data_IF_658853973425
#
_entry.id   IF_658853973425
#
_cell.length_a   1.000
_cell.length_b   1.000
_cell.length_c   1.000
_cell.angle_alpha   90.00
_cell.angle_beta   90.00
_cell.angle_gamma   90.00
#
_symmetry.space_group_name_H-M   'P 1'
#
loop_
_entity.id
_entity.type
_entity.pdbx_description
1 polymer ?
#
# COMPACT_ATOMS: atom_id res chain seq x y z
N UNK A 1 -46.02 31.45 21.85
CA UNK A 1 -44.99 31.47 20.59
C UNK A 1 -43.81 30.21 20.82
N UNK A 2 -44.24 28.86 20.38
CA UNK A 2 -43.56 27.75 20.73
C UNK A 2 -43.40 26.95 19.26
N UNK A 3 -43.17 26.28 19.17
CA UNK A 3 -42.79 24.97 18.11
C UNK A 3 -42.12 25.29 16.60
N UNK A 4 -40.68 25.63 16.96
CA UNK A 4 -40.11 25.63 15.53
C UNK A 4 -38.60 25.00 16.17
N UNK A 5 -38.79 23.77 16.09
CA UNK A 5 -37.86 23.01 16.44
C UNK A 5 -37.64 21.56 16.16
N UNK A 6 -38.32 21.51 14.90
CA UNK A 6 -38.79 20.30 14.50
C UNK A 6 -38.28 19.80 12.68
N UNK A 7 -37.42 20.65 12.32
CA UNK A 7 -36.77 20.55 10.84
C UNK A 7 -35.58 19.94 10.98
N UNK A 8 -34.50 19.30 12.06
CA UNK A 8 -33.23 19.21 11.91
C UNK A 8 -33.00 17.82 12.42
N UNK A 9 -34.15 17.17 12.50
CA UNK A 9 -33.76 15.58 12.89
C UNK A 9 -34.91 14.88 11.82
N UNK A 10 -35.28 15.57 10.70
CA UNK A 10 -35.52 14.78 9.38
C UNK A 10 -34.58 14.80 8.57
N UNK A 11 -33.57 15.88 8.58
CA UNK A 11 -32.59 15.66 7.26
C UNK A 11 -31.51 14.74 7.76
N UNK A 12 -31.58 14.26 9.10
CA UNK A 12 -30.23 13.49 9.36
C UNK A 12 -30.66 11.64 8.86
N UNK A 13 -31.94 11.79 9.13
CA UNK A 13 -33.07 10.27 8.29
C UNK A 13 -32.60 9.85 7.06
N UNK A 14 -32.20 10.86 6.11
CA UNK A 14 -31.92 10.35 5.40
C UNK A 14 -30.36 10.23 4.81
N UNK A 15 -29.66 11.19 5.50
CA UNK A 15 -28.33 10.58 5.26
C UNK A 15 -27.77 9.89 5.70
N UNK A 16 -28.41 8.92 6.97
CA UNK A 16 -28.16 7.91 6.93
C UNK A 16 -28.83 6.69 6.22
N UNK A 17 -29.37 6.99 5.71
CA UNK A 17 -29.97 5.72 4.81
C UNK A 17 -28.89 5.17 3.53
N UNK A 18 -28.46 6.61 2.91
CA UNK A 18 -27.97 6.72 1.70
C UNK A 18 -26.35 6.08 2.13
N UNK A 19 -25.93 6.47 2.94
CA UNK A 19 -24.44 5.87 4.18
C UNK A 19 -24.36 3.98 3.69
N UNK A 20 -25.90 3.84 4.44
CA UNK A 20 -26.30 2.05 4.51
C UNK A 20 -25.70 1.16 3.24
N UNK A 21 -26.58 1.88 2.05
CA UNK A 21 -26.60 1.73 0.67
C UNK A 21 -25.88 1.39 0.29
N UNK A 22 -24.39 2.26 0.48
CA UNK A 22 -22.84 2.04 -0.52
C UNK A 22 -22.40 1.09 -0.04
N UNK A 23 -22.36 0.54 1.62
CA UNK A 23 -21.55 -0.61 2.34
C UNK A 23 -22.03 -1.49 1.59
N UNK A 24 -23.31 -2.62 0.91
CA UNK A 24 -23.61 -4.05 0.91
C UNK A 24 -23.27 -4.08 -0.97
N UNK A 25 -22.31 -3.49 -1.42
CA UNK A 25 -21.86 -4.17 -2.56
C UNK A 25 -20.51 -4.33 -2.48
N UNK A 26 -19.57 -4.58 -1.36
CA UNK A 26 -18.21 -5.07 -0.50
C UNK A 26 -19.02 -6.11 -0.34
N UNK A 27 -18.30 -7.29 -1.54
CA UNK A 27 -18.46 -8.45 -0.97
C UNK A 27 -17.09 -8.96 -0.07
N UNK A 28 -17.31 -9.44 0.72
CA UNK A 28 -15.92 -9.39 1.94
C UNK A 28 -14.67 -10.32 1.04
N UNK A 29 -13.54 -9.66 0.86
CA UNK A 29 -12.50 -10.36 -0.15
C UNK A 29 -12.30 -11.37 0.58
N UNK A 30 -12.74 -12.80 0.77
CA UNK A 30 -11.68 -13.79 1.33
C UNK A 30 -10.58 -14.37 0.80
N UNK A 31 -9.45 -13.92 1.18
CA UNK A 31 -8.30 -14.05 0.55
C UNK A 31 -8.29 -15.53 1.05
N UNK A 32 -8.45 -16.79 0.60
CA UNK A 32 -8.70 -18.02 0.46
C UNK A 32 -6.86 -18.10 1.26
N UNK A 33 -6.38 -19.54 1.71
CA UNK A 33 -5.19 -19.77 1.78
C UNK A 33 -4.74 -20.30 0.61
N UNK A 34 -4.00 -19.68 -0.35
CA UNK A 34 -3.48 -19.98 -1.88
C UNK A 34 -4.32 -19.39 -2.85
N UNK A 35 -4.98 -18.24 -2.48
CA UNK A 35 -5.79 -17.61 -3.17
C UNK A 35 -5.69 -16.00 -3.85
N UNK A 36 -4.75 -16.44 -4.98
CA UNK A 36 -4.14 -15.37 -5.90
C UNK A 36 -4.66 -14.92 -7.29
N UNK A 37 -4.55 -14.27 -7.97
CA UNK A 37 -5.08 -13.50 -9.19
C UNK A 37 -4.00 -12.81 -9.60
N UNK A 38 -2.73 -13.14 -10.89
CA UNK A 38 -1.97 -12.06 -11.84
C UNK A 38 -2.23 -12.26 -12.64
N UNK A 39 -2.03 -10.56 -13.62
CA UNK A 39 -1.96 -10.56 -14.65
C UNK A 39 -0.93 -10.30 -15.40
N UNK A 40 -0.38 -10.97 -16.96
CA UNK A 40 1.03 -10.51 -17.29
C UNK A 40 0.58 -10.40 -18.51
N UNK A 41 1.05 -9.33 -19.20
CA UNK A 41 1.91 -7.94 -17.78
C UNK A 41 0.47 -7.37 -17.36
N UNK A 42 0.93 -6.90 -16.29
CA UNK A 42 0.23 -5.64 -15.49
C UNK A 42 0.36 -4.71 -15.57
N UNK A 43 1.05 -3.82 -16.41
CA UNK A 43 0.60 -2.94 -17.57
C UNK A 43 0.40 -3.04 -19.26
N UNK A 44 0.06 -2.37 -19.77
CA UNK A 44 -0.90 -3.23 -21.09
C UNK A 44 -1.27 -2.19 -21.83
N UNK A 45 -1.02 -1.97 -23.28
CA UNK A 45 -1.63 -0.53 -23.95
C UNK A 45 -3.25 -1.73 -24.37
N UNK A 46 -4.57 -1.11 -24.92
CA UNK A 46 -5.69 -1.28 -25.50
C UNK A 46 -5.12 -2.18 -26.62
N UNK A 47 -5.80 -3.14 -27.26
CA UNK A 47 -5.65 -4.13 -27.94
C UNK A 47 -4.42 -5.29 -27.86
N UNK A 48 -4.09 -5.04 -26.36
CA UNK A 48 -2.61 -5.90 -26.34
C UNK A 48 -3.21 -7.05 -25.69
N UNK A 49 -2.90 -8.44 -25.59
CA UNK A 49 -3.42 -9.57 -25.39
C UNK A 49 -2.67 -9.59 -24.03
N UNK A 50 -3.11 -9.82 -22.55
CA UNK A 50 -2.75 -10.22 -21.51
C UNK A 50 -3.76 -11.41 -20.73
N UNK A 51 -2.63 -12.65 -20.28
CA UNK A 51 -2.50 -13.66 -19.98
C UNK A 51 -3.00 -13.20 -18.22
N UNK A 52 -3.67 -14.14 -17.74
CA UNK A 52 -4.09 -14.06 -16.31
C UNK A 52 -3.79 -15.71 -15.99
N UNK A 53 -3.20 -15.51 -15.00
CA UNK A 53 -3.26 -16.66 -14.00
C UNK A 53 -3.61 -16.57 -12.72
N UNK A 54 -4.30 -17.66 -12.17
CA UNK A 54 -5.02 -17.58 -10.87
C UNK A 54 -4.74 -18.34 -9.96
N UNK A 55 -5.10 -18.60 -8.58
CA UNK A 55 -5.03 -20.29 -7.83
C UNK A 55 -6.24 -19.49 -7.04
N UNK A 56 -7.17 -20.53 -6.53
CA UNK A 56 -8.17 -20.75 -5.89
C UNK A 56 -7.98 -21.94 -4.32
N UNK A 57 -7.44 -22.58 -4.69
CA UNK A 57 -6.82 -23.37 -3.74
C UNK A 57 -5.78 -24.26 -4.03
N UNK A 58 -5.47 -25.39 -3.48
CA UNK A 58 -4.27 -25.76 -3.42
C UNK A 58 -4.36 -27.14 -5.30
N UNK A 59 -5.46 -27.43 -5.25
CA UNK A 59 -5.61 -28.14 -6.63
C UNK A 59 -6.12 -27.63 -7.76
N UNK A 60 -6.35 -26.57 -7.64
CA UNK A 60 -6.76 -26.03 -9.16
C UNK A 60 -7.84 -26.06 -9.83
N UNK A 61 -8.39 -27.47 -9.47
CA UNK A 61 -9.10 -28.38 -10.25
C UNK A 61 -10.38 -27.89 -11.13
N UNK A 62 -10.82 -26.84 -10.37
CA UNK A 62 -12.46 -26.14 -10.74
C UNK A 62 -12.10 -24.59 -11.30
N UNK A 63 -12.80 -24.80 -12.20
CA UNK A 63 -12.92 -23.57 -13.10
C UNK A 63 -13.42 -21.82 -12.38
N UNK A 64 -12.23 -20.65 -12.50
CA UNK A 64 -12.90 -19.63 -12.15
C UNK A 64 -13.23 -18.67 -12.89
N UNK A 65 -13.77 -17.53 -12.74
CA UNK A 65 -14.36 -16.45 -13.75
C UNK A 65 -13.49 -15.10 -13.08
N UNK A 66 -12.91 -14.53 -13.70
CA UNK A 66 -11.82 -13.27 -13.89
C UNK A 66 -12.91 -11.98 -14.32
N UNK A 67 -13.47 -11.29 -13.69
CA UNK A 67 -13.83 -9.84 -14.44
C UNK A 67 -13.17 -8.59 -14.01
N UNK A 68 -13.04 -8.21 -15.13
CA UNK A 68 -12.58 -6.45 -15.33
C UNK A 68 -13.47 -5.39 -16.29
N UNK A 69 -13.53 -4.24 -15.89
CA UNK A 69 -14.23 -3.39 -17.15
C UNK A 69 -13.10 -2.86 -17.88
N UNK A 70 -11.72 -3.62 -17.78
CA UNK A 70 -10.93 -3.48 -19.06
C UNK A 70 -11.25 -4.82 -19.83
N UNK A 71 -11.71 -5.41 -20.01
CA UNK A 71 -11.65 -6.92 -20.92
C UNK A 71 -13.08 -7.31 -20.64
N UNK A 72 -13.99 -7.28 -19.76
CA UNK A 72 -15.06 -8.06 -19.45
C UNK A 72 -14.78 -9.48 -18.30
N UNK A 73 -15.65 -10.29 -19.02
CA UNK A 73 -15.51 -11.47 -18.37
C UNK A 73 -14.76 -12.53 -18.81
N UNK A 74 -14.21 -13.03 -18.34
CA UNK A 74 -13.41 -14.30 -18.68
C UNK A 74 -13.17 -15.60 -17.81
N UNK A 75 -13.32 -16.97 -18.38
CA UNK A 75 -13.39 -17.85 -17.54
C UNK A 75 -12.17 -18.72 -17.46
N UNK A 76 -11.05 -18.76 -16.74
CA UNK A 76 -10.11 -19.42 -16.70
C UNK A 76 -10.44 -20.82 -16.35
N UNK A 77 -9.60 -21.69 -17.15
CA UNK A 77 -9.53 -22.91 -16.74
C UNK A 77 -8.15 -24.09 -15.82
N UNK A 78 -8.27 -24.87 -15.46
CA UNK A 78 -6.85 -25.56 -15.26
C UNK A 78 -6.04 -26.06 -15.88
N UNK A 79 -5.02 -25.44 -15.71
CA UNK A 79 -3.73 -25.48 -16.43
C UNK A 79 -2.52 -25.39 -15.33
N UNK A 80 -1.69 -26.99 -15.56
CA UNK A 80 -0.49 -27.49 -14.95
C UNK A 80 -0.17 -26.84 -13.03
N UNK A 81 -1.15 -27.28 -12.53
CA UNK A 81 -1.90 -27.21 -11.55
C UNK A 81 -2.42 -25.62 -10.94
N UNK A 82 -2.57 -24.71 -12.12
CA UNK A 82 -3.07 -23.07 -11.75
C UNK A 82 -4.35 -22.95 -12.72
N UNK A 83 -4.86 -22.50 -12.51
CA UNK A 83 -5.74 -21.37 -13.12
C UNK A 83 -5.34 -20.25 -14.42
N UNK A 84 -5.79 -20.67 -15.43
CA UNK A 84 -5.26 -19.67 -16.82
C UNK A 84 -5.94 -19.31 -17.74
N UNK A 85 -5.96 -18.02 -17.99
CA UNK A 85 -7.03 -17.85 -19.55
C UNK A 85 -5.89 -16.88 -20.04
N UNK A 86 -6.51 -16.12 -21.32
CA UNK A 86 -5.55 -15.65 -21.76
C UNK A 86 -6.92 -14.32 -22.69
N UNK A 87 -6.67 -12.86 -22.25
CA UNK A 87 -8.23 -12.34 -23.08
C UNK A 87 -7.53 -10.82 -23.65
N UNK A 88 -7.94 -10.10 -24.52
CA UNK A 88 -7.56 -9.24 -24.82
C UNK A 88 -8.04 -7.84 -24.59
N UNK A 89 -7.35 -6.83 -24.36
CA UNK A 89 -7.95 -5.74 -24.18
C UNK A 89 -8.79 -4.66 -25.45
N UNK A 90 -9.98 -4.35 -25.34
CA UNK A 90 -10.71 -3.56 -26.64
C UNK A 90 -9.35 -2.70 -26.88
N UNK A 91 -9.31 -2.54 -28.20
CA UNK A 91 -8.87 -1.44 -29.06
C UNK A 91 -9.23 0.54 -28.30
N UNK A 92 -10.54 0.13 -28.40
CA UNK A 92 -10.85 1.60 -27.62
C UNK A 92 -11.16 2.23 -26.06
N UNK A 93 -10.19 1.49 -25.42
CA UNK A 93 -10.16 1.20 -24.02
C UNK A 93 -9.36 2.29 -23.79
N UNK A 94 -9.71 3.27 -22.05
CA UNK A 94 -9.49 4.02 -21.98
C UNK A 94 -8.21 3.63 -21.26
N UNK A 95 -7.30 4.28 -21.39
CA UNK A 95 -6.42 4.80 -20.27
C UNK A 95 -6.54 4.81 -18.70
N UNK A 96 -5.68 3.90 -17.73
CA UNK A 96 -6.33 4.23 -16.38
C UNK A 96 -6.13 2.97 -15.77
N UNK A 97 -6.79 2.69 -14.44
CA UNK A 97 -6.00 1.17 -13.14
C UNK A 97 -7.63 0.84 -13.34
N UNK A 98 -7.49 -0.26 -13.68
CA UNK A 98 -8.75 -1.61 -13.71
C UNK A 98 -8.66 -2.03 -12.75
N UNK A 99 -9.58 -2.86 -11.57
CA UNK A 99 -9.59 -3.85 -10.72
C UNK A 99 -10.21 -4.90 -11.77
N UNK A 100 -9.35 -6.19 -11.35
CA UNK A 100 -9.03 -7.19 -11.49
C UNK A 100 -9.66 -8.33 -10.84
N UNK A 101 -11.01 -8.93 -10.49
CA UNK A 101 -11.81 -9.50 -9.88
C UNK A 101 -11.81 -11.04 -9.98
N UNK A 102 -11.44 -11.55 -9.17
CA UNK A 102 -11.26 -13.30 -9.42
C UNK A 102 -12.49 -13.96 -8.68
N UNK A 103 -13.32 -14.58 -9.23
CA UNK A 103 -14.42 -15.79 -8.36
C UNK A 103 -13.88 -16.79 -8.28
N UNK A 104 -13.57 -17.91 -7.63
CA UNK A 104 -13.87 -19.09 -7.38
C UNK A 104 -14.62 -19.59 -7.00
N UNK A 105 -15.46 -21.12 -7.27
CA UNK A 105 -16.64 -21.72 -7.19
C UNK A 105 -16.63 -22.34 -5.55
N UNK A 106 -15.33 -21.83 -4.72
CA UNK A 106 -14.98 -22.27 -3.79
C UNK A 106 -15.90 -20.68 -2.80
N UNK A 107 -15.97 -19.74 -3.16
CA UNK A 107 -16.54 -18.42 -2.60
C UNK A 107 -14.92 -17.58 -2.56
N UNK A 108 -14.27 -18.13 -2.62
CA UNK A 108 -13.05 -17.13 -2.12
C UNK A 108 -12.73 -16.07 -3.50
N UNK A 109 -12.38 -15.18 -3.00
CA UNK A 109 -11.87 -14.12 -4.13
C UNK A 109 -10.81 -13.24 -3.77
N UNK A 110 -10.18 -13.14 -5.30
CA UNK A 110 -9.13 -11.89 -5.09
C UNK A 110 -9.19 -11.22 -6.00
N UNK A 111 -7.70 -9.63 -6.05
CA UNK A 111 -8.13 -9.06 -7.02
C UNK A 111 -6.98 -8.13 -6.85
N UNK A 112 -6.48 -8.23 -8.03
CA UNK A 112 -5.55 -7.42 -8.72
C UNK A 112 -5.72 -6.22 -9.50
N UNK A 113 -4.89 -5.46 -9.96
CA UNK A 113 -4.99 -3.86 -10.52
C UNK A 113 -4.23 -4.33 -11.93
N UNK A 114 -4.68 -3.62 -13.24
CA UNK A 114 -4.30 -3.96 -14.04
C UNK A 114 -4.77 -2.29 -14.61
N UNK A 115 -3.49 -2.05 -15.15
CA UNK A 115 -2.58 -0.46 -15.54
C UNK A 115 -3.02 -0.31 -16.95
N UNK A 116 -4.04 0.05 -17.62
CA UNK A 116 -4.18 0.18 -18.98
C UNK A 116 -3.19 1.53 -19.54
N UNK A 117 -2.10 1.43 -20.48
CA UNK A 117 -1.72 2.42 -20.91
C UNK A 117 -2.13 3.39 -22.14
N UNK A 118 -2.04 4.65 -22.29
CA UNK A 118 -2.03 5.28 -23.72
C UNK A 118 -0.93 5.74 -24.00
N UNK A 119 0.35 4.79 -24.87
CA UNK A 119 1.38 5.07 -25.22
C UNK A 119 1.75 6.72 -26.09
N UNK A 120 0.84 7.32 -26.13
CA UNK A 120 0.88 8.94 -26.55
C UNK A 120 2.03 9.37 -25.39
N UNK A 121 1.42 8.85 -24.22
CA UNK A 121 2.73 9.43 -22.77
C UNK A 121 3.28 8.22 -22.28
N UNK A 122 4.65 8.34 -22.72
CA UNK A 122 5.55 6.86 -22.12
C UNK A 122 5.43 7.42 -20.17
N UNK A 123 5.18 6.66 -19.52
CA UNK A 123 5.09 6.59 -18.13
C UNK A 123 6.88 6.92 -18.23
N UNK A 124 7.36 7.55 -17.65
CA UNK A 124 8.10 7.84 -16.48
C UNK A 124 8.37 6.48 -16.09
N UNK A 125 9.78 5.87 -15.80
CA UNK A 125 10.25 4.59 -15.29
C UNK A 125 10.76 5.08 -14.15
N UNK A 126 10.67 3.85 -12.84
CA UNK A 126 10.56 4.18 -11.68
C UNK A 126 12.02 5.34 -11.58
N UNK A 127 11.37 6.41 -10.83
CA UNK A 127 12.58 7.36 -10.26
C UNK A 127 13.46 6.93 -9.25
N UNK A 128 14.33 5.56 -9.45
CA UNK A 128 14.89 5.27 -8.40
C UNK A 128 16.35 6.19 -8.43
N UNK A 129 15.88 6.97 -7.88
CA UNK A 129 17.18 8.21 -7.54
C UNK A 129 17.17 8.46 -6.28
N UNK A 130 17.74 7.92 -5.61
CA UNK A 130 18.52 8.22 -3.95
C UNK A 130 19.88 7.94 -3.82
N UNK A 131 20.42 8.75 -4.12
CA UNK A 131 21.97 8.41 -3.81
C UNK A 131 23.24 9.65 -3.91
N UNK A 132 22.40 11.38 -3.35
CA UNK A 132 23.46 11.88 -3.15
C UNK A 132 23.49 11.86 -1.38
N UNK A 133 24.65 11.35 -0.84
CA UNK A 133 24.97 11.92 -0.10
C UNK A 133 25.91 13.11 0.10
N UNK A 134 25.41 13.70 0.66
CA UNK A 134 25.59 15.32 0.99
C UNK A 134 27.33 15.94 0.75
N UNK A 135 27.91 15.98 -0.13
CA UNK A 135 29.13 17.38 0.00
C UNK A 135 28.79 17.81 0.84
N UNK A 136 29.93 17.85 1.85
CA UNK A 136 30.63 19.04 2.40
C UNK A 136 29.88 20.23 2.69
N UNK A 137 29.16 20.67 3.90
CA UNK A 137 29.55 22.01 4.97
C UNK A 137 28.04 21.52 6.25
N UNK A 138 28.98 20.91 7.15
CA UNK A 138 28.24 21.36 8.70
C UNK A 138 28.49 20.40 9.74
N UNK A 139 28.52 19.23 9.61
CA UNK A 139 28.48 18.15 10.73
C UNK A 139 29.65 17.31 11.29
N UNK A 140 30.29 18.02 10.72
CA UNK A 140 31.78 17.39 11.50
C UNK A 140 32.16 18.19 12.54
N UNK A 141 32.49 19.48 12.68
CA UNK A 141 32.43 20.19 14.04
C UNK A 141 31.68 20.18 15.31
N UNK A 142 30.72 19.86 15.13
CA UNK A 142 29.64 20.02 16.10
C UNK A 142 29.77 18.93 17.33
N UNK A 143 30.38 17.59 16.59
CA UNK A 143 30.64 16.29 17.35
C UNK A 143 31.66 16.02 17.67
N UNK A 144 33.25 17.59 17.38
CA UNK A 144 34.17 17.59 17.91
C UNK A 144 34.30 18.43 19.24
N UNK A 145 33.23 19.27 19.07
CA UNK A 145 33.56 20.57 20.30
C UNK A 145 32.23 19.23 21.12
N UNK A 146 31.61 19.21 21.06
CA UNK A 146 30.84 18.19 22.07
C UNK A 146 31.54 17.03 23.06
N UNK A 147 32.49 16.39 22.49
CA UNK A 147 33.25 15.32 22.48
C UNK A 147 34.16 15.99 23.68
N UNK A 148 34.67 17.31 23.21
CA UNK A 148 35.75 18.21 24.39
C UNK A 148 35.17 18.08 25.80
N UNK A 149 34.14 18.50 25.72
CA UNK A 149 33.62 18.91 26.92
C UNK A 149 33.26 18.14 27.73
N UNK A 150 32.97 16.73 27.61
CA UNK A 150 32.92 15.71 27.98
C UNK A 150 34.17 15.11 29.27
N UNK A 151 34.81 15.39 27.95
CA UNK A 151 36.82 15.24 28.48
C UNK A 151 36.96 15.52 29.84
N UNK A 152 36.31 17.01 29.54
CA UNK A 152 37.18 18.47 30.47
C UNK A 152 36.40 18.30 31.77
N UNK A 153 35.17 17.62 32.20
CA UNK A 153 34.50 17.73 33.18
C UNK A 153 34.75 16.48 34.08
N UNK A 154 35.32 15.51 33.30
CA UNK A 154 35.47 14.11 34.30
C UNK A 154 36.84 14.44 34.77
N UNK A 155 37.80 15.43 33.75
CA UNK A 155 39.55 15.40 34.40
C UNK A 155 39.32 16.71 35.29
N UNK A 156 38.46 17.40 35.48
CA UNK A 156 38.39 18.35 36.07
C UNK A 156 37.79 18.16 37.94
N UNK A 157 36.54 17.36 37.74
CA UNK A 157 36.44 16.47 38.95
C UNK A 157 37.39 15.58 39.90
N UNK A 158 37.96 15.40 39.14
CA UNK A 158 39.07 13.92 39.78
C UNK A 158 40.75 14.89 40.29
N UNK A 159 40.60 15.78 39.76
CA UNK A 159 41.64 17.16 40.12
C UNK A 159 41.07 17.91 41.26
N UNK A 160 39.69 17.79 41.54
CA UNK A 160 39.62 19.20 42.81
C UNK A 160 39.24 17.98 43.95
N UNK A 161 39.16 16.96 43.76
CA UNK A 161 38.72 16.00 45.37
C UNK A 161 39.73 15.23 46.17
N UNK A 162 41.21 15.99 45.40
CA UNK A 162 42.54 15.73 46.27
C UNK A 162 43.45 15.85 47.10
N UNK A 163 43.03 17.11 47.26
CA UNK A 163 44.00 18.09 47.66
C UNK A 163 43.95 18.84 49.02
N UNK A 164 42.44 19.15 49.89
CA UNK A 164 42.69 20.10 51.19
C UNK A 164 42.41 19.21 52.24
N UNK A 165 43.56 18.10 52.97
CA UNK A 165 43.46 17.87 54.47
C UNK A 165 43.80 18.92 55.15
N UNK A 166 42.57 19.08 56.32
CA UNK A 166 43.54 19.84 57.55
C UNK A 166 42.87 21.49 57.48
N UNK A 167 42.21 22.03 58.29
CA UNK A 167 41.83 22.05 59.87
C UNK A 167 40.68 23.20 60.04
N UNK A 168 40.11 22.82 61.38
CA UNK A 168 39.85 22.24 62.99
C UNK A 168 39.05 21.94 63.44
N UNK A 169 38.67 21.68 64.26
CA UNK A 169 37.90 21.58 65.96
C UNK A 169 36.76 22.48 66.14
N UNK A 170 35.65 21.74 66.96
CA UNK A 170 35.01 22.77 67.59
C UNK A 170 34.14 21.83 68.44
N UNK A 171 34.07 21.16 69.29
CA UNK A 171 33.61 21.03 70.59
C UNK A 171 34.03 19.69 71.55
#
# INVERSE_FOLDING_TARGET
MRGLIGHHRAFSAVLAMVVAFVLIGATPARAGENTFVEVTPNTAQAGTRVNIRASCDKTNNQQATVQSDAFGRVVLRPENGFLAGAVTIPNGKEAGEYPVDLRCANGNTASTVLTVLNMTQPTKGPATGGGGTADDRGAGSLLLVGGLVAVAVVAGLGMFGGGRRRAGNGS
#
